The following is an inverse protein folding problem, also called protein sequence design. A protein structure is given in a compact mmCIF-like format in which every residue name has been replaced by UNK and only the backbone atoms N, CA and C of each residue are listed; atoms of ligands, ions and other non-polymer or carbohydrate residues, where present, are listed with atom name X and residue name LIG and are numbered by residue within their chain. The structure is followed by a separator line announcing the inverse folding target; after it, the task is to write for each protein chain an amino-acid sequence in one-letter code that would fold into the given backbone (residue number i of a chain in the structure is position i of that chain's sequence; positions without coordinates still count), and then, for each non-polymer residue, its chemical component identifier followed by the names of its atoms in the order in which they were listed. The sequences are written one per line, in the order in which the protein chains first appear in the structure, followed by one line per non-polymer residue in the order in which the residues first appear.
data_IF_570064743919
#
_entry.id   IF_570064743919
#
_cell.length_a   1.000
_cell.length_b   1.000
_cell.length_c   1.000
_cell.angle_alpha   90.00
_cell.angle_beta   90.00
_cell.angle_gamma   90.00
#
_symmetry.space_group_name_H-M   'P 1'
#
loop_
_entity.id
_entity.type
_entity.pdbx_description
1 polymer ?
#
# COMPACT_ATOMS: atom_id res chain seq x y z
N UNK A 1 -9.12 15.72 4.68
CA UNK A 1 -7.72 15.31 5.31
C UNK A 1 -6.80 15.52 4.19
N UNK A 2 -5.45 15.90 4.86
CA UNK A 2 -4.23 16.50 4.43
C UNK A 2 -4.02 14.68 4.11
N UNK A 3 -3.12 14.53 2.69
CA UNK A 3 -2.58 13.29 2.34
C UNK A 3 -1.23 13.45 3.16
N UNK A 4 -0.11 12.19 4.09
CA UNK A 4 1.41 12.30 4.51
C UNK A 4 1.76 11.04 3.45
N UNK A 5 2.65 11.08 2.86
CA UNK A 5 3.94 10.69 2.68
C UNK A 5 4.75 10.42 3.49
N UNK A 6 5.13 8.95 4.13
CA UNK A 6 6.64 8.48 4.66
C UNK A 6 7.19 7.31 3.71
N UNK A 7 8.56 7.78 4.47
CA UNK A 7 10.16 7.17 3.82
C UNK A 7 10.56 6.09 5.42
N UNK A 8 10.17 4.72 5.71
CA UNK A 8 10.30 3.83 6.31
C UNK A 8 11.69 3.08 6.23
N UNK A 9 13.30 3.57 6.86
CA UNK A 9 14.32 2.51 6.94
C UNK A 9 13.54 1.11 7.28
N UNK A 10 14.13 -0.17 6.39
CA UNK A 10 14.01 -1.24 7.07
C UNK A 10 14.77 -1.97 8.75
N UNK A 11 16.02 -1.08 8.43
CA UNK A 11 16.60 -1.36 9.92
C UNK A 11 16.35 0.10 11.05
N UNK A 12 15.33 0.73 10.86
CA UNK A 12 15.31 1.41 11.79
C UNK A 12 14.82 1.07 13.28
N UNK A 13 15.36 1.54 14.15
CA UNK A 13 15.14 1.19 15.68
C UNK A 13 13.67 1.48 16.22
N UNK A 14 13.53 2.69 15.46
CA UNK A 14 12.06 3.23 16.20
C UNK A 14 10.83 2.55 15.36
N UNK A 15 11.02 0.97 14.39
CA UNK A 15 10.03 0.57 14.02
C UNK A 15 9.81 -0.59 14.40
N UNK A 16 9.13 -1.15 15.36
CA UNK A 16 8.63 -2.17 16.09
C UNK A 16 8.08 -3.77 15.10
N UNK A 17 7.43 -3.38 13.88
CA UNK A 17 7.27 -4.22 12.94
C UNK A 17 6.51 -3.90 11.63
N UNK A 18 6.46 -4.47 10.95
CA UNK A 18 5.53 -4.26 9.38
C UNK A 18 4.83 -5.17 8.92
N UNK A 19 3.80 -5.52 8.81
CA UNK A 19 2.37 -5.99 9.01
C UNK A 19 1.65 -6.08 7.69
N UNK A 20 1.42 -6.71 6.64
CA UNK A 20 0.63 -6.76 5.59
C UNK A 20 -0.99 -6.87 5.49
N UNK A 21 -1.39 -5.59 6.05
CA UNK A 21 -2.62 -5.52 6.37
C UNK A 21 -4.12 -5.86 5.11
N UNK A 22 -3.17 -5.40 3.74
CA UNK A 22 -4.12 -5.66 2.36
C UNK A 22 -3.10 -5.91 1.28
N UNK A 23 -3.62 -6.71 0.14
CA UNK A 23 -2.85 -7.03 -0.87
C UNK A 23 -3.70 -6.72 -1.76
N UNK A 24 -2.95 -5.26 -2.48
CA UNK A 24 -3.94 -4.39 -3.76
C UNK A 24 -3.10 -4.89 -5.23
N UNK A 25 -4.27 -4.66 -5.96
CA UNK A 25 -3.87 -5.19 -7.60
C UNK A 25 -3.31 -3.93 -8.41
N UNK A 26 -2.03 -4.05 -8.59
CA UNK A 26 -1.39 -2.72 -9.03
C UNK A 26 -0.59 -3.45 -10.36
N UNK A 27 -0.36 -2.42 -11.53
CA UNK A 27 0.37 -2.55 -12.76
C UNK A 27 1.52 -1.90 -12.72
N UNK A 28 2.17 -0.59 -12.22
CA UNK A 28 3.14 -0.10 -11.85
C UNK A 28 4.58 -0.52 -10.62
N UNK A 29 5.33 -0.77 -10.76
CA UNK A 29 5.79 -1.11 -9.38
C UNK A 29 5.73 0.57 -8.22
N UNK A 30 5.91 1.88 -9.09
CA UNK A 30 6.26 3.31 -8.65
C UNK A 30 4.63 3.89 -8.62
N UNK A 31 3.85 4.37 -7.48
CA UNK A 31 2.65 4.67 -7.53
C UNK A 31 2.71 6.40 -6.98
N UNK A 32 3.49 6.72 -7.77
CA UNK A 32 3.07 8.43 -7.87
C UNK A 32 2.11 8.56 -8.54
N UNK A 33 1.47 8.34 -9.58
CA UNK A 33 0.00 8.51 -10.08
C UNK A 33 -0.72 9.02 -8.99
N UNK A 34 -0.75 8.40 -7.72
CA UNK A 34 -1.63 7.96 -6.87
C UNK A 34 -1.64 9.63 -5.67
N UNK A 35 -0.70 10.72 -5.95
CA UNK A 35 -0.58 11.84 -5.71
C UNK A 35 -1.69 12.58 -6.02
N UNK A 36 -1.77 12.87 -7.56
CA UNK A 36 -2.68 13.26 -8.47
C UNK A 36 -4.37 13.38 -8.45
N UNK A 37 -4.56 12.02 -7.76
CA UNK A 37 -6.07 11.18 -7.39
C UNK A 37 -6.51 11.41 -6.16
N UNK A 38 -7.91 12.05 -5.96
CA UNK A 38 -8.67 11.96 -4.76
C UNK A 38 -9.83 11.30 -4.82
N UNK A 39 -10.19 10.97 -3.22
CA UNK A 39 -11.76 10.54 -3.51
C UNK A 39 -11.87 8.73 -3.75
N UNK A 40 -12.76 8.51 -4.73
CA UNK A 40 -12.93 7.01 -5.00
C UNK A 40 -11.71 6.62 -6.33
N UNK A 41 -11.19 7.70 -6.33
CA UNK A 41 -10.29 7.05 -7.93
C UNK A 41 -8.53 6.66 -7.43
N UNK A 42 -8.30 7.25 -6.32
CA UNK A 42 -7.39 6.48 -4.90
C UNK A 42 -7.09 5.22 -4.67
N UNK A 43 -8.56 4.86 -4.59
CA UNK A 43 -8.82 3.26 -4.34
C UNK A 43 -8.18 2.52 -5.05
N UNK A 44 -7.19 1.65 -4.39
CA UNK A 44 -7.02 0.27 -4.95
C UNK A 44 -7.62 -0.79 -4.83
N UNK A 45 -8.01 -1.31 -5.74
CA UNK A 45 -8.66 -2.89 -5.73
C UNK A 45 -8.24 -3.78 -5.15
N UNK A 46 -8.25 -4.66 -3.93
CA UNK A 46 -7.77 -5.57 -3.74
C UNK A 46 -7.48 -7.12 -4.19
N UNK A 47 -6.72 -7.30 -4.33
CA UNK A 47 -6.05 -8.90 -5.08
C UNK A 47 -6.62 -9.68 -4.62
N UNK A 48 -7.98 -10.46 -4.25
CA UNK A 48 -8.72 -11.64 -3.74
C UNK A 48 -7.79 -12.49 -4.46
N UNK A 49 -6.24 -12.98 -3.65
CA UNK A 49 -6.30 -14.27 -4.46
C UNK A 49 -7.08 -15.72 -2.83
N UNK A 50 -7.68 -16.54 -3.97
CA UNK A 50 -8.15 -17.56 -3.38
C UNK A 50 -6.97 -18.82 -3.18
N UNK A 51 -6.57 -18.30 -1.96
CA UNK A 51 -5.09 -19.33 -1.55
C UNK A 51 -6.56 -20.49 -0.97
N UNK A 52 -5.85 -21.58 -1.71
CA UNK A 52 -6.83 -22.98 -1.15
C UNK A 52 -5.44 -23.03 0.09
N UNK A 53 -5.83 -23.33 1.21
CA UNK A 53 -5.15 -23.62 2.14
C UNK A 53 -4.25 -24.91 1.67
N UNK A 54 -3.57 -25.39 2.31
CA UNK A 54 -2.96 -26.75 1.99
C UNK A 54 -2.29 -26.79 3.57
#
# INVERSE_FOLDING_TARGET
TIGVERIFPIESPNIDSIEVNKRGKVRRAKLYYLRELTGKAARIKEKRTVVAEK
#
